data_IF_616486981734
#
_entry.id   IF_616486981734
#
_cell.length_a   1.000
_cell.length_b   1.000
_cell.length_c   1.000
_cell.angle_alpha   90.00
_cell.angle_beta   90.00
_cell.angle_gamma   90.00
#
_symmetry.space_group_name_H-M   'P 1'
#
loop_
_entity.id
_entity.type
_entity.pdbx_description
1 polymer ?
#
# COMPACT_ATOMS: atom_id res chain seq x y z
N UNK A 1 11.90 -15.94 -2.89
CA UNK A 1 11.23 -15.58 -3.24
C UNK A 1 11.02 -14.07 -2.86
N UNK A 2 11.23 -13.19 -3.88
CA UNK A 2 11.06 -11.84 -3.46
C UNK A 2 10.76 -11.70 -1.98
N UNK A 3 11.22 -11.22 -1.14
CA UNK A 3 10.77 -10.94 0.14
C UNK A 3 9.56 -9.52 0.37
N UNK A 4 8.54 -9.40 0.78
CA UNK A 4 7.84 -8.29 1.27
C UNK A 4 8.26 -7.70 2.65
N UNK A 5 9.64 -8.23 3.06
CA UNK A 5 10.04 -7.08 4.01
C UNK A 5 10.15 -5.88 3.56
N UNK A 6 10.52 -4.75 5.09
CA UNK A 6 10.74 -3.36 4.85
C UNK A 6 11.91 -3.15 3.74
N UNK A 7 13.04 -3.96 4.32
CA UNK A 7 14.60 -3.53 4.03
C UNK A 7 14.48 -4.17 1.97
N UNK A 8 13.75 -5.06 1.54
CA UNK A 8 13.30 -5.26 0.14
C UNK A 8 12.68 -4.07 -0.21
N UNK A 9 11.43 -3.98 0.23
CA UNK A 9 10.49 -2.49 -0.18
C UNK A 9 11.68 -1.35 -0.20
N UNK A 10 12.26 -1.07 0.59
CA UNK A 10 13.03 0.45 0.72
C UNK A 10 13.79 -0.12 -0.29
N UNK A 11 14.71 -0.70 -0.83
CA UNK A 11 15.54 -0.79 -1.66
C UNK A 11 15.19 -0.89 -3.32
N UNK A 12 14.28 -1.48 -3.30
CA UNK A 12 13.29 -1.14 -4.56
C UNK A 12 12.98 0.55 -4.45
N UNK A 13 12.48 1.01 -4.01
CA UNK A 13 12.39 2.40 -3.76
C UNK A 13 13.74 3.47 -3.82
N UNK A 14 14.99 2.86 -2.99
CA UNK A 14 16.46 3.41 -3.92
C UNK A 14 17.08 2.87 -5.13
N UNK A 15 16.55 2.12 -5.71
CA UNK A 15 16.55 1.30 -7.38
C UNK A 15 15.51 1.95 -8.14
N UNK A 16 14.38 2.30 -7.77
CA UNK A 16 13.38 2.87 -8.92
C UNK A 16 14.26 4.43 -8.52
N UNK A 17 14.83 5.41 -7.78
CA UNK A 17 15.06 6.89 -7.51
C UNK A 17 16.71 6.97 -8.16
N UNK A 18 17.58 5.68 -8.17
CA UNK A 18 18.78 5.61 -8.83
C UNK A 18 18.03 5.36 -10.04
N UNK A 19 17.81 5.07 -10.90
CA UNK A 19 17.00 4.30 -12.36
C UNK A 19 16.79 5.73 -13.19
N UNK A 20 15.29 6.38 -12.25
CA UNK A 20 14.72 7.81 -12.75
C UNK A 20 15.08 8.76 -12.27
N UNK A 21 16.04 9.40 -12.07
CA UNK A 21 16.58 10.88 -11.02
C UNK A 21 15.73 11.59 -11.84
N UNK A 22 15.02 12.49 -10.53
CA UNK A 22 14.58 13.90 -10.94
C UNK A 22 16.19 15.19 -11.60
N UNK A 23 15.45 15.81 -11.99
CA UNK A 23 14.22 16.12 -12.18
C UNK A 23 13.91 15.45 -13.58
N UNK A 24 14.87 14.85 -14.19
CA UNK A 24 13.96 14.17 -15.49
C UNK A 24 12.91 13.26 -15.35
N UNK A 25 12.68 12.72 -14.00
CA UNK A 25 12.07 11.69 -13.93
C UNK A 25 11.15 12.32 -12.95
N UNK A 26 9.52 12.54 -12.59
CA UNK A 26 8.95 12.48 -11.33
C UNK A 26 7.61 11.54 -11.27
N UNK A 27 8.07 11.09 -10.05
CA UNK A 27 6.91 10.22 -9.78
C UNK A 27 5.56 10.47 -9.56
N UNK A 28 4.48 10.38 -10.28
CA UNK A 28 3.34 11.30 -9.51
C UNK A 28 2.18 10.28 -9.22
N UNK A 29 2.68 8.82 -9.32
CA UNK A 29 1.31 8.12 -9.43
C UNK A 29 2.07 6.49 -8.77
N UNK A 30 2.09 6.23 -7.48
CA UNK A 30 2.18 4.66 -6.93
C UNK A 30 0.96 3.70 -6.37
N UNK A 31 0.90 3.08 -7.43
CA UNK A 31 0.13 1.46 -7.30
C UNK A 31 0.36 1.16 -6.04
N UNK A 32 -0.16 0.57 -5.04
CA UNK A 32 0.19 -0.55 -4.06
C UNK A 32 -1.01 -1.53 -4.32
N UNK A 33 -0.22 -2.57 -5.35
CA UNK A 33 -1.07 -3.59 -5.65
C UNK A 33 -0.64 -5.21 -4.80
N UNK A 34 -0.29 -4.88 -3.48
CA UNK A 34 0.28 -5.93 -2.99
C UNK A 34 -0.68 -6.60 -2.41
N UNK A 35 -0.94 -8.38 -2.64
CA UNK A 35 -2.01 -9.13 -1.98
C UNK A 35 -1.40 -10.71 -1.37
N UNK A 36 -1.70 -11.18 -0.11
CA UNK A 36 -1.67 -12.51 0.63
C UNK A 36 -3.06 -13.03 0.52
N UNK A 37 -3.41 -13.81 -0.04
CA UNK A 37 -4.57 -14.48 0.21
C UNK A 37 -4.65 -15.96 1.03
N UNK A 38 -5.85 -15.99 1.58
CA UNK A 38 -5.54 -17.08 2.55
C UNK A 38 -7.22 -17.41 2.87
N UNK A 39 -7.35 -19.12 2.75
CA UNK A 39 -8.83 -19.34 2.34
C UNK A 39 -8.96 -20.64 3.28
N UNK A 40 -8.94 -20.55 4.51
CA UNK A 40 -9.02 -21.74 5.47
C UNK A 40 -10.45 -21.68 6.22
N UNK A 41 -11.03 -22.96 6.82
CA UNK A 41 -12.04 -22.88 7.72
C UNK A 41 -11.15 -22.35 9.17
N UNK A 42 -11.94 -21.44 9.88
CA UNK A 42 -11.22 -20.27 10.78
C UNK A 42 -10.32 -21.32 11.84
N UNK A 43 -10.36 -22.50 11.86
CA UNK A 43 -10.12 -23.56 12.99
C UNK A 43 -8.54 -24.39 12.26
N UNK A 44 -8.49 -24.17 10.73
CA UNK A 44 -7.35 -24.98 10.24
C UNK A 44 -6.70 -23.58 10.30
N UNK A 45 -6.78 -22.38 10.21
CA UNK A 45 -5.81 -21.00 10.15
C UNK A 45 -4.45 -21.52 10.91
N UNK A 46 -3.57 -21.18 10.82
CA UNK A 46 -2.44 -21.50 11.68
C UNK A 46 -1.70 -20.28 11.74
N UNK A 47 -0.99 -19.98 12.90
CA UNK A 47 -0.31 -18.78 13.50
C UNK A 47 0.97 -18.04 12.25
N UNK A 48 1.04 -18.85 11.54
CA UNK A 48 1.74 -18.34 10.14
C UNK A 48 1.11 -18.14 8.91
N UNK A 49 -0.48 -18.12 8.72
CA UNK A 49 -1.31 -17.93 7.96
C UNK A 49 -1.20 -16.71 8.06
N UNK A 50 -2.12 -16.07 9.37
CA UNK A 50 -1.75 -15.34 10.33
C UNK A 50 -1.09 -13.95 9.75
N UNK A 51 0.17 -14.47 10.33
CA UNK A 51 1.52 -13.72 10.06
C UNK A 51 1.51 -12.81 8.84
N UNK A 52 1.80 -14.02 7.93
CA UNK A 52 2.08 -13.96 6.26
C UNK A 52 0.79 -13.21 6.08
N UNK A 53 -0.31 -13.17 6.55
CA UNK A 53 -1.44 -12.32 5.71
C UNK A 53 -0.86 -10.31 6.35
N UNK A 54 -1.02 -10.88 7.58
CA UNK A 54 -0.38 -9.47 7.85
C UNK A 54 0.81 -8.81 7.40
N UNK A 55 1.80 -9.42 7.36
CA UNK A 55 3.06 -8.71 7.09
C UNK A 55 2.86 -8.69 5.81
N UNK A 56 2.40 -9.17 4.89
CA UNK A 56 1.78 -8.73 3.04
C UNK A 56 1.35 -7.94 2.60
N UNK A 57 -0.04 -8.12 3.28
CA UNK A 57 -1.75 -6.59 3.03
C UNK A 57 -1.23 -6.14 3.71
N UNK A 58 -0.33 -5.58 5.39
CA UNK A 58 -0.46 -4.77 5.75
C UNK A 58 0.60 -4.05 6.24
N UNK A 59 1.46 -4.96 6.66
CA UNK A 59 2.98 -4.15 6.82
C UNK A 59 3.77 -3.92 5.74
N UNK A 60 4.11 -4.50 4.75
CA UNK A 60 4.56 -4.10 3.79
C UNK A 60 3.51 -2.78 2.67
N UNK A 61 2.41 -2.57 2.99
CA UNK A 61 1.68 -1.54 2.73
C UNK A 61 2.15 -0.17 3.06
N UNK A 62 2.80 -0.70 4.22
CA UNK A 62 2.90 0.46 5.17
C UNK A 62 4.18 0.99 4.81
N UNK A 63 5.21 -0.08 4.61
CA UNK A 63 6.54 0.60 3.86
C UNK A 63 6.62 0.62 2.57
N UNK A 64 5.59 0.23 1.60
CA UNK A 64 5.34 0.95 0.27
C UNK A 64 4.42 2.33 0.27
N UNK A 65 3.62 2.32 0.81
CA UNK A 65 3.18 3.92 1.20
C UNK A 65 3.84 4.73 1.71
N UNK A 66 4.89 4.53 2.41
CA UNK A 66 6.24 5.70 3.04
C UNK A 66 7.16 6.26 1.71
N UNK A 67 7.22 5.50 1.29
CA UNK A 67 8.29 5.82 -0.57
C UNK A 67 7.64 6.63 -1.12
N UNK A 68 6.19 5.80 -1.34
CA UNK A 68 5.38 6.88 -2.06
C UNK A 68 5.24 7.65 -1.42
N UNK A 69 5.08 8.03 -0.26
CA UNK A 69 4.50 9.45 0.04
C UNK A 69 6.21 10.52 0.40
N UNK A 70 6.99 10.33 0.94
CA UNK A 70 8.65 10.75 0.87
C UNK A 70 8.65 11.38 -0.80
N UNK A 71 8.56 10.27 -1.61
CA UNK A 71 8.38 10.45 -3.21
C UNK A 71 7.75 11.90 -3.67
N UNK A 72 6.36 11.99 -3.23
CA UNK A 72 5.33 13.22 -3.43
C UNK A 72 5.65 14.45 -2.77
N UNK A 73 6.53 14.31 -1.43
CA UNK A 73 6.42 14.98 -0.60
C UNK A 73 7.65 16.01 -1.21
N UNK A 74 8.36 15.56 -2.08
CA UNK A 74 9.61 16.11 -2.88
C UNK A 74 8.89 16.81 -4.51
N UNK A 75 7.65 16.94 -4.71
CA UNK A 75 7.41 17.02 -5.89
C UNK A 75 6.50 18.86 -5.94
N UNK A 76 6.58 19.28 -6.80
CA UNK A 76 5.65 20.80 -6.78
C UNK A 76 3.98 20.13 -6.79
N UNK A 77 3.46 21.07 -6.73
CA UNK A 77 2.15 20.79 -7.03
C UNK A 77 1.68 20.85 -8.91
N UNK A 78 1.32 19.92 -9.12
CA UNK A 78 1.02 19.72 -10.26
C UNK A 78 -0.14 20.71 -10.48
N UNK A 79 -0.02 21.63 -11.53
CA UNK A 79 -1.61 22.84 -12.00
C UNK A 79 -2.50 22.44 -12.92
N UNK A 80 -2.63 21.13 -12.97
CA UNK A 80 -3.74 20.57 -13.97
C UNK A 80 -4.75 20.19 -12.84
N UNK A 81 -4.18 19.65 -11.84
CA UNK A 81 -5.07 18.31 -10.42
C UNK A 81 -4.80 19.10 -9.06
N UNK A 82 -3.73 19.78 -9.01
CA UNK A 82 -3.44 20.74 -7.94
C UNK A 82 -2.97 19.66 -6.85
N UNK A 83 -1.80 18.47 -7.30
CA UNK A 83 -1.97 17.07 -6.67
C UNK A 83 -0.06 17.01 -6.95
N UNK A 84 0.75 16.55 -5.74
CA UNK A 84 2.03 16.13 -5.40
C UNK A 84 2.14 15.17 -5.77
N UNK A 85 1.18 13.77 -5.79
CA UNK A 85 1.24 12.63 -6.28
C UNK A 85 -0.51 12.28 -5.97
N UNK A 86 -0.20 10.72 -6.41
CA UNK A 86 -1.84 9.85 -6.05
C UNK A 86 -1.18 8.89 -5.62
N UNK A 87 -1.61 8.03 -4.27
CA UNK A 87 -1.32 6.70 -3.98
C UNK A 87 -2.97 5.95 -3.68
N UNK A 88 -2.61 4.79 -4.56
CA UNK A 88 -3.74 4.10 -4.81
C UNK A 88 -3.02 2.65 -4.24
N UNK A 89 -4.66 1.99 -3.25
CA UNK A 89 -4.14 0.68 -2.85
C UNK A 89 -5.16 -0.12 -3.48
N UNK A 90 -4.94 -0.63 -4.16
CA UNK A 90 -5.88 -1.94 -4.68
C UNK A 90 -6.49 -2.96 -3.17
N UNK A 91 -7.98 -2.62 -3.04
CA UNK A 91 -8.51 -3.27 -2.48
C UNK A 91 -9.20 -5.00 -2.80
N UNK A 92 -9.79 -5.38 -2.76
CA UNK A 92 -10.71 -6.13 -2.91
C UNK A 92 -12.58 -6.40 -2.65
N UNK A 93 -13.16 -6.93 -2.61
CA UNK A 93 -14.94 -7.32 -1.79
C UNK A 93 -14.23 -7.44 -0.03
N UNK A 94 -12.99 -8.70 0.20
CA UNK A 94 -12.67 -8.46 1.41
C UNK A 94 -12.07 -7.21 2.04
N UNK A 95 -12.28 -6.07 1.54
CA UNK A 95 -11.69 -5.08 2.28
C UNK A 95 -12.53 -4.25 2.99
N UNK A 96 -13.74 -4.99 2.53
CA UNK A 96 -15.03 -4.04 3.15
C UNK A 96 -16.28 -5.33 3.29
N UNK A 97 -16.24 -6.46 3.50
CA UNK A 97 -17.04 -7.40 3.58
C UNK A 97 -16.30 -8.77 3.92
N UNK A 98 -16.03 -9.21 5.25
CA UNK A 98 -15.63 -11.00 5.19
C UNK A 98 -16.66 -11.51 5.10
N UNK A 99 -16.03 -12.54 4.57
CA UNK A 99 -16.74 -13.67 3.88
C UNK A 99 -16.12 -15.71 4.81
N UNK A 100 -17.01 -16.15 4.69
CA UNK A 100 -16.76 -17.47 5.48
C UNK A 100 -15.13 -17.96 4.51
N UNK A 101 -14.79 -18.42 5.58
CA UNK A 101 -12.82 -19.03 5.41
C UNK A 101 -11.95 -17.88 4.81
N UNK A 102 -12.74 -16.85 4.79
CA UNK A 102 -11.23 -15.97 4.42
C UNK A 102 -10.93 -15.05 5.50
N UNK A 103 -10.90 -15.36 6.75
CA UNK A 103 -11.00 -14.32 8.05
C UNK A 103 -9.47 -13.92 7.85
N UNK A 104 -8.35 -14.48 7.72
CA UNK A 104 -7.35 -14.04 7.79
C UNK A 104 -7.06 -13.12 6.53
N UNK A 105 -7.19 -13.31 5.37
CA UNK A 105 -7.27 -12.44 4.17
C UNK A 105 -8.09 -11.30 4.40
N UNK A 106 -9.22 -11.25 5.13
CA UNK A 106 -10.18 -10.05 5.35
C UNK A 106 -9.35 -9.25 6.46
N UNK A 107 -9.07 -9.61 7.58
CA UNK A 107 -8.45 -8.96 8.52
C UNK A 107 -6.69 -8.06 7.86
N UNK A 108 -6.20 -8.88 6.82
CA UNK A 108 -4.83 -8.17 6.15
C UNK A 108 -5.56 -6.59 5.25
N UNK A 109 -6.66 -7.26 4.52
CA UNK A 109 -7.64 -6.35 3.49
C UNK A 109 -8.00 -4.82 4.36
N UNK A 110 -8.78 -5.42 5.38
CA UNK A 110 -9.31 -4.59 5.54
C UNK A 110 -8.16 -3.38 6.84
N UNK A 111 -7.39 -4.07 7.07
CA UNK A 111 -5.99 -3.15 7.81
C UNK A 111 -5.48 -2.24 6.46
N UNK A 112 -5.34 -2.70 5.48
CA UNK A 112 -4.83 -2.08 4.61
C UNK A 112 -5.71 -0.63 4.18
N UNK A 113 -7.27 -1.08 4.12
CA UNK A 113 -8.26 0.09 4.01
C UNK A 113 -8.42 1.31 5.10
N UNK A 114 -7.81 0.52 5.95
CA UNK A 114 -7.75 1.25 7.59
C UNK A 114 -6.25 2.30 7.37
N UNK A 115 -5.52 1.62 6.96
CA UNK A 115 -4.21 2.58 6.42
C UNK A 115 -4.23 3.60 5.52
N UNK A 116 -5.35 3.34 4.33
CA UNK A 116 -5.29 3.64 3.36
C UNK A 116 -6.46 5.01 3.43
N UNK A 117 -7.51 5.15 4.43
CA UNK A 117 -8.41 6.28 5.12
C UNK A 117 -7.62 7.00 5.74
N UNK A 118 -6.33 6.45 6.84
CA UNK A 118 -5.95 7.31 7.91
C UNK A 118 -4.76 8.09 6.69
N UNK A 119 -4.00 7.62 5.43
CA UNK A 119 -2.91 8.65 5.06
C UNK A 119 -3.96 9.57 4.43
N UNK A 120 -5.07 9.31 3.88
CA UNK A 120 -5.84 10.64 3.11
C UNK A 120 -6.06 11.42 3.96
N UNK A 121 -6.76 11.38 4.94
CA UNK A 121 -6.84 12.73 6.00
C UNK A 121 -5.62 12.77 6.38
N UNK A 122 -4.70 12.47 6.47
CA UNK A 122 -3.14 13.03 7.10
C UNK A 122 -2.62 14.03 5.85
N UNK A 123 -2.25 13.55 4.64
CA UNK A 123 -2.10 13.88 3.83
C UNK A 123 -2.57 14.66 2.61
N UNK A 124 -3.66 14.65 2.81
CA UNK A 124 -4.66 15.12 1.48
C UNK A 124 -4.42 16.76 2.05
N UNK A 125 -3.98 17.45 3.17
CA UNK A 125 -3.93 19.17 3.28
C UNK A 125 -2.38 19.18 2.67
N UNK A 126 -2.00 18.26 2.23
CA UNK A 126 -0.37 18.61 1.49
C UNK A 126 0.08 17.99 0.27
N UNK A 127 -1.88 18.14 -0.04
CA UNK A 127 -1.59 17.94 -1.73
C UNK A 127 -1.77 16.94 -2.38
N UNK A 128 -1.66 15.56 -1.23
CA UNK A 128 -1.43 13.87 -1.80
C UNK A 128 -2.82 13.18 -1.80
N UNK A 129 -3.24 12.93 -2.82
CA UNK A 129 -4.27 12.09 -3.12
C UNK A 129 -4.12 10.67 -2.67
N UNK A 130 -5.14 10.10 -2.12
CA UNK A 130 -4.73 8.60 -1.53
C UNK A 130 -5.90 8.06 -1.57
N UNK A 131 -6.23 7.27 -2.48
CA UNK A 131 -7.68 6.49 -2.71
C UNK A 131 -7.58 4.75 -2.63
N UNK A 132 -8.64 4.35 -1.98
CA UNK A 132 -8.38 3.26 -1.97
C UNK A 132 -9.70 2.59 -3.27
N UNK A 133 -9.50 1.57 -3.68
CA UNK A 133 -10.11 0.84 -5.07
C UNK A 133 -10.53 -0.57 -4.59
N UNK A 134 -12.07 -0.76 -5.43
CA UNK A 134 -12.17 -2.00 -5.41
C UNK A 134 -13.00 -2.69 -6.29
#
# INVERSE_FOLDING_TARGET
>A
MPSYSDDHITSAWQAIHAKFPKPEYIIRVALCNIAHGVWKPFLDITPQDIQDSLQINVAAAFSFARGAILAFKDNDIEQSNGKRGTLIFTGALSSGQASVVASAFAAGKFGARALSQSLAKEFGKENIHVAHVR
#
